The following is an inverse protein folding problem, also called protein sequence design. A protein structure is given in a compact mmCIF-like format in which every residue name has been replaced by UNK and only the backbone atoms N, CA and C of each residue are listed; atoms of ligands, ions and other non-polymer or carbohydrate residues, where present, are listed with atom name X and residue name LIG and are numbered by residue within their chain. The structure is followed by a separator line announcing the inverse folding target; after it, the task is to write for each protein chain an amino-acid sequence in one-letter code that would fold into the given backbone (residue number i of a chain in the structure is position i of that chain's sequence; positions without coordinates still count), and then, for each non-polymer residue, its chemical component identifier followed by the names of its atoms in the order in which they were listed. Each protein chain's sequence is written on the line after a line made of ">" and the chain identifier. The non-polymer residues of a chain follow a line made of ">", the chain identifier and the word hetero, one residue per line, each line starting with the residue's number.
data_IF_786226525546
#
_entry.id   IF_786226525546
#
_cell.length_a   1.000
_cell.length_b   1.000
_cell.length_c   1.000
_cell.angle_alpha   90.00
_cell.angle_beta   90.00
_cell.angle_gamma   90.00
#
_symmetry.space_group_name_H-M   'P 1'
#
loop_
_entity.id
_entity.type
_entity.pdbx_description
1 polymer ?
#
# COMPACT_ATOMS: atom_id res chain seq x y z
N UNK A 1 2.00 -3.16 7.69
CA UNK A 1 2.70 -3.14 6.75
C UNK A 1 2.24 -4.12 5.66
N UNK A 2 2.44 -4.08 4.39
CA UNK A 2 1.49 -4.76 3.08
C UNK A 2 2.22 -4.76 2.26
N UNK A 3 2.63 -6.36 1.57
CA UNK A 3 3.67 -7.30 0.37
C UNK A 3 2.72 -8.27 -0.39
N UNK A 4 1.46 -7.87 -0.48
CA UNK A 4 0.69 -8.37 -1.28
C UNK A 4 -0.29 -7.95 -2.18
N UNK A 5 -0.56 -8.49 -3.34
CA UNK A 5 -2.06 -7.91 -4.25
C UNK A 5 -2.44 -8.94 -4.60
N UNK A 6 -3.89 -8.21 -5.17
CA UNK A 6 -4.86 -9.72 -5.63
C UNK A 6 -4.24 -9.61 -7.23
N UNK A 7 -4.08 -10.52 -7.62
CA UNK A 7 -3.41 -11.24 -8.64
C UNK A 7 -4.49 -11.07 -9.88
N UNK A 8 -3.85 -10.32 -11.07
CA UNK A 8 -4.08 -9.70 -12.15
C UNK A 8 -3.91 -11.16 -13.55
N UNK A 9 -4.19 -11.20 -14.47
CA UNK A 9 -3.47 -12.33 -15.63
C UNK A 9 -2.14 -12.46 -15.77
N UNK A 10 -1.70 -11.32 -15.74
CA UNK A 10 -0.35 -11.17 -16.14
C UNK A 10 0.20 -11.97 -15.23
N UNK A 11 -0.13 -11.83 -14.21
CA UNK A 11 0.86 -13.04 -13.04
C UNK A 11 0.29 -14.07 -12.96
N UNK A 12 -0.47 -14.91 -13.35
CA UNK A 12 -0.56 -15.92 -13.52
C UNK A 12 -0.05 -17.04 -14.78
N UNK A 13 -0.02 -15.98 -15.83
CA UNK A 13 0.90 -16.48 -16.83
C UNK A 13 2.12 -17.15 -16.43
N UNK A 14 2.19 -18.14 -17.09
CA UNK A 14 3.94 -19.40 -17.11
C UNK A 14 3.85 -20.18 -15.90
N UNK A 15 2.83 -20.66 -15.50
CA UNK A 15 2.38 -22.30 -15.11
C UNK A 15 3.39 -22.34 -13.53
N UNK A 16 3.98 -23.07 -13.56
CA UNK A 16 5.44 -23.13 -12.09
C UNK A 16 6.23 -22.02 -12.15
N UNK A 17 6.20 -21.34 -13.36
CA UNK A 17 7.28 -20.29 -13.50
C UNK A 17 6.12 -18.46 -12.94
N UNK A 18 5.20 -18.52 -13.06
CA UNK A 18 4.35 -17.27 -12.93
C UNK A 18 4.75 -16.60 -11.70
N UNK A 19 4.12 -15.38 -11.76
CA UNK A 19 4.76 -14.06 -10.62
C UNK A 19 3.59 -15.33 -9.17
N UNK A 20 2.36 -15.87 -9.56
CA UNK A 20 1.21 -16.19 -8.46
C UNK A 20 2.17 -17.20 -7.95
N UNK A 21 2.45 -18.35 -8.74
CA UNK A 21 3.03 -19.48 -8.05
C UNK A 21 4.31 -19.27 -7.50
N UNK A 22 5.56 -18.41 -7.99
CA UNK A 22 5.96 -18.07 -7.46
C UNK A 22 5.76 -17.21 -5.73
N UNK A 23 5.21 -16.47 -6.11
CA UNK A 23 4.18 -15.77 -4.78
C UNK A 23 3.88 -16.46 -3.49
N UNK A 24 3.17 -17.63 -4.21
CA UNK A 24 2.62 -18.80 -3.03
C UNK A 24 3.05 -19.62 -2.60
N UNK A 25 4.17 -20.01 -3.45
CA UNK A 25 4.85 -21.36 -3.06
C UNK A 25 6.25 -20.30 -2.04
N UNK A 26 6.49 -18.95 -2.37
CA UNK A 26 6.97 -17.54 -1.41
C UNK A 26 6.01 -17.74 0.29
N UNK A 27 4.60 -18.12 -0.06
CA UNK A 27 3.53 -17.78 1.51
C UNK A 27 3.65 -16.43 1.16
N UNK A 28 3.50 -15.36 0.45
CA UNK A 28 3.42 -13.78 0.05
C UNK A 28 1.96 -14.23 0.15
N UNK A 29 0.81 -14.70 0.29
CA UNK A 29 -0.36 -14.83 0.25
C UNK A 29 -1.00 -15.18 1.59
N UNK A 30 0.29 -15.23 2.41
CA UNK A 30 -0.66 -16.09 3.59
C UNK A 30 0.22 -15.35 5.10
N UNK A 31 0.56 -14.09 4.39
CA UNK A 31 1.25 -13.35 6.18
C UNK A 31 0.69 -12.70 7.26
N UNK A 32 1.63 -13.33 8.24
CA UNK A 32 0.87 -12.41 9.83
C UNK A 32 1.84 -12.00 10.13
N UNK A 33 1.50 -10.71 11.15
CA UNK A 33 2.74 -10.11 11.56
C UNK A 33 2.69 -10.09 13.24
N UNK A 34 3.54 -10.52 13.75
CA UNK A 34 4.21 -10.70 15.14
C UNK A 34 4.91 -9.37 15.53
N UNK A 35 4.34 -8.82 16.38
CA UNK A 35 4.80 -8.05 17.08
C UNK A 35 5.92 -8.28 18.15
N UNK A 36 7.76 -8.00 17.87
CA UNK A 36 8.67 -8.89 18.12
C UNK A 36 9.22 -7.70 19.56
N UNK A 37 8.58 -6.78 19.28
CA UNK A 37 8.55 -5.47 20.21
C UNK A 37 8.08 -3.88 19.86
N UNK A 38 7.47 -3.14 20.69
CA UNK A 38 6.97 -1.85 20.82
C UNK A 38 6.99 -1.22 21.89
N UNK A 39 8.05 -0.18 21.63
CA UNK A 39 8.63 0.65 22.93
C UNK A 39 8.40 2.69 22.90
N UNK A 40 7.89 3.04 23.83
CA UNK A 40 8.33 4.61 23.38
C UNK A 40 9.59 4.76 23.25
N UNK A 41 10.22 5.47 22.54
CA UNK A 41 11.48 5.59 22.53
C UNK A 41 11.99 7.29 23.28
N UNK A 42 10.92 8.08 23.13
CA UNK A 42 10.97 8.86 23.58
C UNK A 42 9.49 9.97 23.58
N UNK A 43 9.41 10.49 24.76
CA UNK A 43 8.11 11.23 24.91
C UNK A 43 8.34 13.12 25.35
N UNK A 44 7.95 13.97 24.74
CA UNK A 44 8.12 15.54 25.04
C UNK A 44 6.66 15.86 25.02
N UNK A 45 6.96 16.94 25.27
CA UNK A 45 4.92 17.90 25.34
C UNK A 45 4.88 18.17 23.90
N UNK A 46 5.39 18.08 22.79
CA UNK A 46 4.70 18.10 21.81
C UNK A 46 5.27 17.07 20.85
N UNK A 47 5.42 15.58 21.44
CA UNK A 47 5.65 14.59 20.51
C UNK A 47 5.91 13.67 21.37
N UNK A 48 5.51 12.85 20.83
CA UNK A 48 5.54 11.04 21.12
C UNK A 48 6.13 10.10 20.73
N UNK A 49 7.42 9.60 20.88
CA UNK A 49 7.81 8.79 19.51
C UNK A 49 7.78 7.52 20.47
N UNK A 50 7.69 6.05 18.87
CA UNK A 50 7.44 5.15 19.37
C UNK A 50 8.02 4.09 18.12
N UNK A 51 8.97 3.07 18.57
CA UNK A 51 9.56 2.48 18.06
C UNK A 51 8.65 0.72 17.75
N UNK A 52 8.58 0.00 16.84
CA UNK A 52 7.39 -0.70 16.93
C UNK A 52 8.60 -1.83 15.79
N UNK A 53 8.46 -3.10 16.22
CA UNK A 53 9.55 -3.82 15.32
C UNK A 53 8.48 -5.25 14.78
N UNK A 54 7.87 -5.49 13.60
CA UNK A 54 7.09 -6.48 13.55
C UNK A 54 8.07 -7.59 12.38
N UNK A 55 7.34 -8.98 12.60
CA UNK A 55 8.26 -10.23 11.72
C UNK A 55 6.91 -10.72 11.39
N UNK A 56 7.19 -10.70 10.02
CA UNK A 56 5.85 -11.30 8.83
C UNK A 56 6.42 -13.01 8.97
N UNK A 57 5.53 -13.51 9.25
CA UNK A 57 5.67 -14.91 9.09
C UNK A 57 4.57 -15.59 8.01
N UNK A 58 4.66 -16.70 7.72
CA UNK A 58 3.34 -17.74 7.19
C UNK A 58 2.49 -18.32 7.98
N UNK A 59 1.60 -17.39 8.14
CA UNK A 59 0.34 -18.31 9.23
C UNK A 59 0.20 -19.11 9.80
N UNK A 60 0.92 -20.45 8.93
CA UNK A 60 0.58 -21.75 9.41
C UNK A 60 2.13 -22.24 10.49
N UNK A 61 3.07 -21.15 10.74
CA UNK A 61 3.60 -21.17 11.64
C UNK A 61 3.43 -20.76 13.10
N UNK A 62 3.43 -21.02 13.81
CA UNK A 62 3.23 -20.79 15.43
C UNK A 62 4.71 -20.02 16.51
N UNK A 63 4.25 -18.82 16.93
CA UNK A 63 4.68 -18.06 17.41
C UNK A 63 6.30 -18.53 18.43
N UNK A 64 5.65 -19.70 19.16
CA UNK A 64 6.35 -20.31 20.29
C UNK A 64 7.86 -21.05 19.40
N UNK A 65 7.69 -21.49 18.31
CA UNK A 65 8.46 -22.42 17.52
C UNK A 65 9.22 -21.48 16.40
N UNK A 66 9.26 -20.66 16.53
CA UNK A 66 9.91 -19.91 15.34
C UNK A 66 11.47 -19.84 15.11
N UNK A 67 11.99 -20.16 14.46
CA UNK A 67 13.29 -19.65 13.58
C UNK A 67 12.87 -18.85 12.59
N UNK A 68 14.70 -18.32 12.82
CA UNK A 68 14.95 -17.14 12.13
C UNK A 68 14.60 -17.41 10.43
N UNK A 69 14.51 -18.60 10.20
CA UNK A 69 14.36 -18.76 8.54
C UNK A 69 13.33 -19.06 7.97
N UNK A 70 12.07 -18.34 9.36
CA UNK A 70 10.94 -18.65 8.82
C UNK A 70 10.28 -17.16 9.15
N UNK A 71 11.36 -16.66 8.97
CA UNK A 71 11.10 -14.64 8.80
C UNK A 71 11.25 -14.56 7.29
N UNK A 72 9.74 -14.03 6.83
CA UNK A 72 9.91 -13.25 5.24
C UNK A 72 10.13 -12.10 5.49
N UNK A 73 9.84 -11.22 6.34
CA UNK A 73 10.03 -10.07 6.57
C UNK A 73 10.36 -9.33 8.13
N UNK A 74 11.26 -8.74 8.36
CA UNK A 74 11.53 -7.76 9.52
C UNK A 74 11.26 -6.46 9.21
N UNK A 75 10.13 -5.43 10.02
CA UNK A 75 9.23 -4.10 9.64
C UNK A 75 9.41 -3.84 11.20
N UNK A 76 10.40 -2.39 10.87
CA UNK A 76 10.86 -1.06 11.58
C UNK A 76 9.83 0.02 11.14
N UNK A 77 8.89 0.44 12.31
CA UNK A 77 8.15 0.61 12.31
C UNK A 77 8.34 1.91 13.12
N UNK A 78 8.75 3.36 13.47
CA UNK A 78 8.95 3.99 13.79
C UNK A 78 7.88 5.45 13.77
N UNK A 79 6.86 5.68 14.57
CA UNK A 79 5.51 6.63 14.71
C UNK A 79 6.25 8.00 15.36
N UNK A 80 6.45 8.70 15.07
CA UNK A 80 6.37 10.26 15.83
C UNK A 80 5.50 11.14 15.74
N UNK A 81 4.37 10.88 16.98
CA UNK A 81 2.89 11.38 16.78
C UNK A 81 2.87 12.94 17.35
N UNK A 82 2.83 13.82 16.44
CA UNK A 82 2.77 15.48 17.11
C UNK A 82 1.38 15.60 17.99
N UNK A 83 1.50 16.62 19.08
CA UNK A 83 0.48 17.45 19.75
C UNK A 83 -0.99 18.02 18.59
N UNK A 84 -0.31 18.17 17.44
CA UNK A 84 -1.16 18.62 16.20
C UNK A 84 -2.37 17.21 15.62
N UNK A 85 -1.52 16.01 16.09
CA UNK A 85 -2.20 15.07 15.44
C UNK A 85 -1.78 14.18 14.20
N UNK A 86 -0.75 15.16 13.53
CA UNK A 86 0.34 14.80 12.56
C UNK A 86 1.10 13.45 13.58
N UNK A 87 0.62 12.51 12.34
CA UNK A 87 1.57 11.00 12.33
C UNK A 87 2.66 10.98 11.40
N UNK A 88 4.06 10.64 11.85
CA UNK A 88 4.81 10.61 10.69
C UNK A 88 5.42 9.45 11.10
N UNK A 89 5.42 8.52 10.04
CA UNK A 89 5.90 6.42 10.12
C UNK A 89 6.65 6.72 8.78
N UNK A 90 8.07 6.53 9.83
CA UNK A 90 9.54 6.08 9.16
C UNK A 90 9.51 4.27 9.20
N UNK A 91 9.09 3.89 7.94
CA UNK A 91 9.45 2.29 7.65
C UNK A 91 10.90 1.73 6.90
N UNK A 92 11.35 0.97 7.47
CA UNK A 92 12.88 0.08 7.68
C UNK A 92 11.87 -1.69 7.45
N UNK A 93 11.87 -1.97 5.87
CA UNK A 93 11.69 -3.27 5.61
C UNK A 93 12.92 -4.06 5.28
N UNK A 94 12.60 -5.23 5.84
CA UNK A 94 14.02 -6.31 5.55
C UNK A 94 13.61 -7.43 5.43
N UNK A 95 13.11 -7.68 3.88
CA UNK A 95 12.91 -9.09 3.07
C UNK A 95 13.92 -9.82 3.38
N UNK A 96 13.47 -11.33 3.68
CA UNK A 96 14.40 -12.24 3.57
C UNK A 96 14.84 -12.29 1.79
N UNK A 97 16.36 -12.68 1.70
CA UNK A 97 16.69 -12.32 0.18
C UNK A 97 16.36 -13.21 -0.75
N UNK A 98 15.65 -14.51 -0.54
CA UNK A 98 15.61 -15.72 -1.03
C UNK A 98 14.34 -15.09 -1.50
N UNK A 99 13.18 -14.12 -1.54
CA UNK A 99 12.19 -14.49 -2.24
C UNK A 99 11.87 -13.87 -3.29
N UNK A 100 11.18 -14.34 -4.06
CA UNK A 100 10.73 -13.61 -5.25
C UNK A 100 10.78 -11.75 -5.36
N UNK A 101 10.74 -11.55 -6.57
CA UNK A 101 10.33 -10.13 -6.54
C UNK A 101 9.07 -9.93 -6.02
N UNK A 102 9.03 -8.66 -5.22
CA UNK A 102 7.70 -8.67 -4.06
C UNK A 102 6.23 -8.11 -5.01
N UNK A 103 5.30 -8.66 -4.91
CA UNK A 103 4.03 -7.67 -5.84
C UNK A 103 4.28 -6.23 -5.18
N UNK A 104 4.61 -6.00 -4.41
CA UNK A 104 4.16 -4.72 -3.46
C UNK A 104 5.16 -4.33 -2.30
N UNK A 105 5.28 -3.09 -1.54
CA UNK A 105 6.24 -2.65 -1.10
C UNK A 105 5.28 -1.57 -0.07
N UNK A 106 4.56 -1.60 0.79
CA UNK A 106 3.76 -0.80 1.37
C UNK A 106 3.36 -0.36 2.81
N UNK A 107 2.03 0.20 3.14
CA UNK A 107 1.40 0.19 4.36
C UNK A 107 -0.40 0.21 3.63
N UNK A 108 -1.01 -0.88 4.02
CA UNK A 108 -2.67 -1.01 4.21
C UNK A 108 -3.02 -0.60 5.56
N UNK A 109 -4.24 0.56 5.91
CA UNK A 109 -5.08 0.52 6.45
C UNK A 109 -6.45 0.41 5.95
N UNK A 110 -7.35 0.31 6.95
CA UNK A 110 -9.17 0.61 6.49
C UNK A 110 -9.65 1.94 7.44
N UNK A 111 -9.82 2.26 6.52
CA UNK A 111 -11.25 3.74 7.27
C UNK A 111 -12.53 3.29 6.75
N UNK A 112 -13.28 4.01 8.01
CA UNK A 112 -14.32 4.23 7.70
C UNK A 112 -15.29 4.31 6.23
N UNK A 113 -16.24 3.57 6.15
CA UNK A 113 -16.96 3.75 4.64
C UNK A 113 -18.12 4.64 4.23
N UNK A 114 -17.95 6.18 5.20
CA UNK A 114 -18.19 7.08 5.16
C UNK A 114 -16.88 7.96 4.59
N UNK A 115 -15.72 7.51 4.30
CA UNK A 115 -14.50 8.72 4.14
C UNK A 115 -14.43 8.68 2.62
N UNK A 116 -15.78 7.92 1.56
CA UNK A 116 -15.34 7.70 0.01
C UNK A 116 -14.82 9.05 -0.33
N UNK A 117 -14.24 10.41 -0.53
CA UNK A 117 -14.31 11.62 -0.85
C UNK A 117 -12.75 11.27 -0.94
N UNK A 118 -12.53 10.78 -2.40
CA UNK A 118 -10.64 10.48 -2.70
C UNK A 118 -10.26 12.28 -3.20
N UNK A 119 -9.09 12.98 -2.89
CA UNK A 119 -8.64 13.97 -3.79
C UNK A 119 -6.89 13.66 -3.91
N UNK A 120 -6.42 13.34 -5.16
CA UNK A 120 -5.00 12.91 -5.17
C UNK A 120 -3.98 14.11 -5.88
N UNK A 121 -3.02 14.24 -5.05
CA UNK A 121 -2.07 14.59 -6.31
C UNK A 121 -0.99 14.24 -7.07
N UNK A 122 -1.40 13.45 -7.81
CA UNK A 122 -0.17 12.78 -8.66
C UNK A 122 -0.58 12.63 -9.88
N UNK A 123 -0.70 11.04 -10.50
CA UNK A 123 -1.02 10.89 -11.89
C UNK A 123 -2.49 10.52 -12.06
N UNK A 124 -3.18 10.91 -12.96
CA UNK A 124 -4.38 10.64 -12.88
C UNK A 124 -4.64 10.84 -14.75
N UNK A 125 -6.36 11.00 -14.80
CA UNK A 125 -7.61 10.40 -13.76
C UNK A 125 -7.49 9.47 -13.66
N UNK A 126 -6.96 8.17 -14.61
CA UNK A 126 -7.12 6.99 -14.63
C UNK A 126 -6.27 6.03 -14.05
N UNK A 127 -6.75 4.65 -13.74
CA UNK A 127 -5.69 3.53 -13.14
C UNK A 127 -4.23 3.71 -14.03
N UNK A 128 -3.22 3.82 -13.28
CA UNK A 128 -1.96 3.54 -13.80
C UNK A 128 -1.20 2.36 -12.88
N UNK A 129 -0.10 2.36 -13.40
CA UNK A 129 0.73 1.57 -12.90
C UNK A 129 2.12 1.68 -13.24
N UNK A 130 3.47 1.18 -12.63
CA UNK A 130 4.86 1.94 -12.85
C UNK A 130 5.05 1.97 -14.23
N UNK A 131 4.80 0.80 -15.46
CA UNK A 131 5.50 0.43 -16.57
C UNK A 131 4.25 0.90 -17.34
N UNK A 132 3.18 1.35 -16.76
CA UNK A 132 2.13 1.79 -17.83
C UNK A 132 1.06 3.37 -17.25
N UNK A 133 1.90 4.28 -17.11
CA UNK A 133 1.43 5.20 -16.82
C UNK A 133 2.27 6.89 -17.71
N UNK A 134 2.67 6.54 -18.52
CA UNK A 134 2.88 7.29 -19.67
C UNK A 134 1.70 8.67 -19.90
N UNK A 135 0.25 7.75 -20.21
CA UNK A 135 -0.76 8.57 -20.53
C UNK A 135 -1.07 10.03 -19.24
N UNK A 136 -0.58 9.50 -18.20
CA UNK A 136 -1.53 9.72 -17.02
C UNK A 136 -0.54 11.11 -16.61
N UNK A 137 -1.18 12.23 -16.57
CA UNK A 137 -0.61 13.48 -16.36
C UNK A 137 -0.71 14.00 -14.54
N UNK A 138 0.15 14.87 -14.00
CA UNK A 138 0.13 14.75 -12.97
C UNK A 138 -0.68 16.18 -12.53
N UNK A 139 -1.64 15.86 -11.88
CA UNK A 139 -2.28 17.12 -11.44
C UNK A 139 -3.55 16.84 -10.15
N UNK A 140 -4.22 17.58 -9.37
CA UNK A 140 -5.03 17.02 -8.39
C UNK A 140 -6.24 17.22 -8.98
N UNK A 141 -6.37 15.55 -8.86
CA UNK A 141 -7.86 14.70 -9.28
C UNK A 141 -8.79 14.73 -7.67
N UNK A 142 -9.96 14.19 -8.35
CA UNK A 142 -11.38 13.63 -7.32
C UNK A 142 -12.06 13.08 -7.93
N UNK A 143 -12.30 11.72 -6.77
CA UNK A 143 -13.55 10.98 -7.27
C UNK A 143 -13.83 10.24 -5.74
N UNK A 144 -14.87 9.64 -5.90
CA UNK A 144 -15.36 8.26 -5.06
C UNK A 144 -14.94 7.62 -4.70
N UNK A 145 -14.25 6.69 -3.59
CA UNK A 145 -13.79 5.30 -3.91
C UNK A 145 -14.52 4.41 -4.94
N UNK A 146 -15.79 4.53 -4.84
CA UNK A 146 -16.60 3.72 -5.97
C UNK A 146 -16.37 4.08 -7.76
N UNK A 147 -15.88 5.26 -7.49
CA UNK A 147 -15.55 6.00 -8.92
C UNK A 147 -13.86 5.22 -9.36
N UNK A 148 -12.96 4.72 -8.42
CA UNK A 148 -11.66 4.37 -8.45
C UNK A 148 -11.80 2.63 -8.97
N UNK A 149 -12.86 2.15 -8.69
CA UNK A 149 -12.71 0.62 -8.99
C UNK A 149 -13.03 0.98 -10.48
N UNK A 150 -11.96 -0.56 -11.14
CA UNK A 150 -12.29 -0.78 -12.35
C UNK A 150 -12.60 -2.21 -12.73
N UNK A 151 -13.89 -2.56 -13.24
CA UNK A 151 -14.56 -3.66 -13.30
C UNK A 151 -14.28 -4.53 -14.05
N UNK A 152 -12.86 -4.96 -13.85
CA UNK A 152 -12.25 -6.25 -14.96
C UNK A 152 -13.12 -7.20 -14.93
N UNK A 153 -13.55 -7.98 -16.13
CA UNK A 153 -14.08 -9.55 -15.87
C UNK A 153 -13.70 -10.43 -14.98
N UNK A 154 -12.77 -11.21 -14.61
CA UNK A 154 -11.97 -11.14 -13.56
C UNK A 154 -11.58 -10.43 -12.43
N UNK A 155 -12.02 -10.18 -11.40
CA UNK A 155 -11.64 -9.28 -10.61
C UNK A 155 -9.82 -9.48 -10.46
N UNK A 156 -9.16 -8.52 -9.23
CA UNK A 156 -7.95 -8.51 -9.42
C UNK A 156 -7.46 -7.52 -9.20
N UNK A 157 -6.01 -6.76 -8.62
CA UNK A 157 -5.73 -5.38 -8.23
C UNK A 157 -6.15 -4.24 -9.25
N UNK A 158 -6.44 -3.73 -8.81
CA UNK A 158 -7.10 -2.30 -9.61
C UNK A 158 -7.66 -1.37 -9.04
N UNK A 159 -7.80 0.11 -9.39
CA UNK A 159 -7.51 1.20 -9.26
C UNK A 159 -6.92 1.77 -8.52
N UNK A 160 -5.03 1.63 -9.24
CA UNK A 160 -3.78 1.81 -8.59
C UNK A 160 -3.71 3.49 -9.22
N UNK A 161 -2.85 4.20 -8.38
CA UNK A 161 -2.61 5.51 -9.22
C UNK A 161 -1.00 5.38 -8.60
N UNK A 162 -0.53 5.97 -9.55
CA UNK A 162 1.61 6.34 -9.66
C UNK A 162 1.80 7.74 -9.23
N UNK A 163 2.97 7.87 -8.85
CA UNK A 163 3.69 8.75 -8.44
C UNK A 163 2.45 9.78 -7.46
N UNK A 164 2.43 9.74 -6.61
CA UNK A 164 1.43 10.28 -5.92
C UNK A 164 1.77 10.57 -4.47
N UNK A 165 1.85 12.35 -4.13
CA UNK A 165 2.26 12.76 -3.10
C UNK A 165 1.92 12.99 -2.21
N UNK A 166 1.10 12.74 -2.34
CA UNK A 166 -0.75 13.17 -1.05
C UNK A 166 -1.60 12.90 -1.51
N UNK A 167 -2.47 12.20 -0.96
CA UNK A 167 -4.16 12.01 -1.06
C UNK A 167 -4.91 12.64 0.31
N UNK A 168 -6.36 12.84 0.01
CA UNK A 168 -6.99 12.90 0.93
C UNK A 168 -8.07 11.77 0.93
N UNK A 169 -8.49 10.99 1.86
CA UNK A 169 -9.74 10.06 1.72
C UNK A 169 -11.14 11.10 3.12
N UNK A 170 -12.01 11.79 3.02
CA UNK A 170 -12.48 12.74 3.58
C UNK A 170 -14.64 12.36 3.56
N UNK A 171 -15.22 12.63 4.33
CA UNK A 171 -16.86 12.29 4.79
C UNK A 171 -17.13 13.65 3.91
N UNK A 172 -18.62 13.26 4.00
CA UNK A 172 -19.45 14.65 3.33
C UNK A 172 -19.45 15.76 4.24
N UNK A 173 -18.76 15.27 5.15
CA UNK A 173 -18.47 16.58 6.12
C UNK A 173 -17.08 17.13 6.10
N UNK A 174 -16.68 16.79 5.97
CA UNK A 174 -15.11 16.95 4.85
C UNK A 174 -13.80 16.67 6.47
N UNK A 175 -14.32 15.63 6.97
CA UNK A 175 -13.63 14.92 7.92
C UNK A 175 -13.33 13.83 7.31
N UNK A 176 -11.83 13.85 7.81
CA UNK A 176 -11.05 12.50 7.27
C UNK A 176 -9.57 12.24 7.46
N UNK A 177 -8.96 11.91 6.35
CA UNK A 177 -7.63 12.08 6.78
C UNK A 177 -6.75 12.16 5.51
N UNK A 178 -5.42 12.87 6.07
CA UNK A 178 -4.70 13.44 4.62
C UNK A 178 -3.44 12.24 4.95
N UNK A 179 -3.00 11.57 3.78
CA UNK A 179 -1.81 10.69 3.67
C UNK A 179 -1.07 11.34 2.48
N UNK A 180 0.45 11.42 3.07
CA UNK A 180 1.79 12.26 1.81
C UNK A 180 2.31 11.21 2.06
N UNK A 181 3.59 11.37 1.19
CA UNK A 181 5.22 11.03 1.77
C UNK A 181 5.68 12.31 2.17
N UNK A 182 6.81 11.52 2.90
CA UNK A 182 7.39 12.09 3.98
C UNK A 182 9.09 12.33 3.64
N UNK A 183 9.34 13.54 4.41
CA UNK A 183 11.22 13.76 4.05
C UNK A 183 11.46 13.37 2.71
N UNK A 184 12.43 12.91 2.29
CA UNK A 184 12.99 12.86 1.06
C UNK A 184 12.15 11.42 0.32
N UNK A 185 11.59 10.31 0.46
CA UNK A 185 10.84 9.61 0.09
C UNK A 185 10.40 10.15 -0.94
N UNK A 186 10.19 9.12 -2.09
CA UNK A 186 10.07 9.23 -3.46
C UNK A 186 7.81 9.09 -3.40
N UNK A 187 7.59 9.38 -4.63
CA UNK A 187 6.20 9.14 -4.82
C UNK A 187 5.81 8.11 -4.78
N UNK A 188 4.25 7.24 -4.27
CA UNK A 188 4.05 6.81 -3.69
C UNK A 188 3.18 6.12 -4.74
N UNK A 189 2.49 4.83 -5.05
CA UNK A 189 1.71 4.16 -5.67
C UNK A 189 0.12 4.38 -4.49
N UNK A 190 -1.10 4.39 -5.15
CA UNK A 190 -1.55 4.26 -4.04
C UNK A 190 -3.43 3.82 -4.66
N UNK A 191 -3.86 3.36 -4.06
CA UNK A 191 -5.30 3.00 -3.93
C UNK A 191 -6.08 2.71 -2.75
N UNK A 192 -7.51 2.86 -3.13
CA UNK A 192 -8.58 3.10 -2.12
C UNK A 192 -9.56 2.25 -2.87
N UNK A 193 -10.02 1.30 -2.18
CA UNK A 193 -11.17 0.14 -2.30
C UNK A 193 -12.60 0.08 -1.68
N UNK A 194 -13.41 -0.49 -1.76
CA UNK A 194 -14.53 -1.04 -1.21
C UNK A 194 -14.71 -2.60 -0.63
N UNK A 195 -13.47 -3.25 -2.00
CA UNK A 195 -13.66 -4.75 -2.01
C UNK A 195 -11.94 -4.55 -1.43
N UNK A 196 -11.60 -5.58 -0.46
CA UNK A 196 -10.50 -6.11 -0.28
C UNK A 196 -9.81 -6.79 -1.26
N UNK A 197 -8.47 -6.65 -0.60
CA UNK A 197 -7.10 -7.36 -1.47
C UNK A 197 -7.67 -8.98 -1.41
N UNK A 198 -7.84 -9.69 -0.55
CA UNK A 198 -8.22 -10.84 -0.36
C UNK A 198 -10.15 -10.97 -0.83
N UNK A 199 -10.74 -10.45 -0.71
CA UNK A 199 -11.97 -10.31 -1.90
C UNK A 199 -11.85 -10.28 -3.08
N UNK A 200 -11.16 -9.35 -3.42
CA UNK A 200 -10.27 -9.48 -4.93
C UNK A 200 -10.02 -10.79 -5.66
N UNK A 201 -8.87 -11.43 -4.68
CA UNK A 201 -8.22 -13.03 -5.33
C UNK A 201 -9.06 -14.07 -4.95
N UNK A 202 -10.33 -13.89 -4.05
CA UNK A 202 -11.52 -14.59 -4.07
C UNK A 202 -12.28 -15.08 -5.21
N UNK A 203 -12.66 -13.37 -5.69
CA UNK A 203 -14.06 -13.18 -6.80
C UNK A 203 -13.07 -13.62 -8.47
N UNK A 204 -14.24 -14.50 -9.15
CA UNK A 204 -13.74 -15.25 -9.91
C UNK A 204 -15.09 -14.88 -11.35
N UNK A 205 -15.76 -13.49 -10.91
CA UNK A 205 -16.85 -12.71 -12.07
C UNK A 205 -17.19 -11.66 -10.92
N UNK A 206 -17.53 -10.59 -11.58
CA UNK A 206 -17.57 -9.34 -10.91
C UNK A 206 -18.87 -9.58 -9.74
N UNK A 207 -19.61 -10.19 -10.18
CA UNK A 207 -21.57 -10.49 -9.17
C UNK A 207 -20.40 -11.36 -8.35
N UNK A 208 -19.68 -11.72 -8.02
CA UNK A 208 -19.47 -12.47 -7.01
C UNK A 208 -18.55 -11.79 -5.80
N UNK A 209 -18.52 -10.27 -6.39
CA UNK A 209 -17.65 -9.40 -5.53
C UNK A 209 -18.45 -9.04 -4.31
N UNK A 210 -18.42 -9.08 -3.03
CA UNK A 210 -19.04 -8.15 -1.73
C UNK A 210 -18.25 -7.12 -1.46
N UNK A 211 -18.70 -5.98 -1.49
CA UNK A 211 -18.22 -4.61 -0.71
C UNK A 211 -18.73 -4.77 0.50
N UNK A 212 -16.74 -4.67 1.27
CA UNK A 212 -16.64 -4.10 2.80
C UNK A 212 -17.89 -3.00 3.38
N UNK A 213 -17.65 -3.33 4.77
CA UNK A 213 -18.15 -2.67 5.72
C UNK A 213 -16.84 -1.26 6.42
N UNK A 214 -15.73 -1.31 4.92
CA UNK A 214 -14.83 -0.44 4.84
C UNK A 214 -14.22 -0.05 3.83
N UNK A 215 -13.43 0.63 3.77
CA UNK A 215 -12.62 1.35 2.80
C UNK A 215 -11.17 0.78 3.00
N UNK A 216 -10.61 -0.30 1.97
CA UNK A 216 -9.34 -0.41 2.09
C UNK A 216 -8.06 0.39 1.22
N UNK A 217 -7.46 0.93 1.88
CA UNK A 217 -6.10 1.67 1.24
C UNK A 217 -5.15 1.05 1.64
N UNK A 218 -4.28 1.05 0.46
CA UNK A 218 -2.64 1.13 0.26
C UNK A 218 -1.79 2.64 -0.16
N UNK A 219 -0.97 2.18 0.32
CA UNK A 219 -0.08 3.58 -0.17
C UNK A 219 1.73 2.55 0.05
N UNK A 220 1.83 2.57 -1.47
CA UNK A 220 2.99 1.47 -1.24
C UNK A 220 4.71 2.36 -1.96
N UNK A 221 5.20 2.12 -1.19
CA UNK A 221 6.50 2.80 -1.70
C UNK A 221 7.45 2.49 -2.81
N UNK A 222 6.69 0.94 -3.14
CA UNK A 222 6.72 0.40 -4.44
C UNK A 222 5.94 -0.71 -4.69
N UNK A 223 6.05 -0.40 -5.64
CA UNK A 223 4.68 -1.64 -6.61
C UNK A 223 5.31 -2.34 -7.91
N UNK A 224 4.79 -3.50 -8.06
CA UNK A 224 5.59 -4.11 -9.34
C UNK A 224 4.64 -3.84 -10.27
N UNK A 225 5.66 -3.75 -11.83
CA UNK A 225 4.47 -3.83 -12.76
C UNK A 225 3.59 -4.57 -13.04
N UNK A 226 2.81 -4.31 -14.09
CA UNK A 226 1.55 -5.00 -14.29
C UNK A 226 1.89 -5.86 -15.76
N UNK A 227 3.15 -5.67 -16.26
CA UNK A 227 3.34 -6.41 -17.54
C UNK A 227 2.76 -6.56 -18.94
N UNK A 228 2.43 -7.46 -19.56
CA UNK A 228 1.24 -7.26 -20.76
C UNK A 228 2.26 -7.53 -21.71
N UNK A 229 3.88 -7.87 -22.11
CA UNK A 229 4.28 -8.02 -23.67
C UNK A 229 3.08 -9.56 -23.96
N UNK A 230 3.35 -10.55 -23.09
CA UNK A 230 2.48 -11.62 -23.35
C UNK A 230 1.40 -11.72 -22.55
N UNK A 231 0.69 -12.91 -22.07
CA UNK A 231 -0.23 -13.17 -20.60
C UNK A 231 0.23 -14.63 -20.09
N UNK A 232 1.02 -15.34 -20.82
CA UNK A 232 1.21 -16.68 -20.70
C UNK A 232 2.94 -16.64 -20.05
N UNK A 233 3.69 -15.49 -19.86
CA UNK A 233 4.91 -16.25 -19.32
C UNK A 233 5.11 -14.23 -18.00
N UNK A 234 6.41 -15.07 -17.50
CA UNK A 234 6.10 -14.16 -16.24
C UNK A 234 7.32 -12.52 -17.09
N UNK A 235 6.14 -11.77 -17.42
CA UNK A 235 6.25 -10.49 -18.66
C UNK A 235 6.85 -8.84 -17.96
N UNK A 236 6.89 -8.97 -16.45
CA UNK A 236 7.09 -7.09 -15.99
C UNK A 236 8.92 -7.10 -16.36
N UNK A 237 9.28 -6.47 -17.16
CA UNK A 237 10.34 -5.91 -17.50
C UNK A 237 11.71 -5.16 -16.20
N UNK A 238 12.51 -5.97 -15.98
CA UNK A 238 13.19 -6.11 -15.10
C UNK A 238 13.29 -4.26 -14.12
N UNK A 239 13.32 -3.44 -14.78
CA UNK A 239 13.34 -1.96 -14.09
C UNK A 239 12.03 -2.06 -13.39
N UNK A 240 10.81 -3.01 -13.79
CA UNK A 240 9.52 -2.18 -12.57
C UNK A 240 9.53 -3.85 -12.13
N UNK A 241 10.56 -4.37 -11.69
CA UNK A 241 10.27 -5.50 -10.83
C UNK A 241 10.24 -5.11 -9.23
N UNK A 242 10.09 -5.84 -7.72
CA UNK A 242 10.51 -5.48 -6.74
C UNK A 242 11.42 -5.94 -6.09
N UNK A 243 12.82 -5.51 -6.35
CA UNK A 243 13.68 -6.84 -5.32
C UNK A 243 13.51 -7.03 -3.90
N UNK A 244 13.77 -8.12 -3.30
CA UNK A 244 13.47 -8.99 -2.07
C UNK A 244 14.96 -7.95 -1.45
N UNK A 245 14.76 -6.88 -1.23
CA UNK A 245 16.06 -5.46 -0.96
C UNK A 245 15.54 -4.97 0.15
N UNK A 246 16.45 -4.65 1.33
CA UNK A 246 16.18 -3.44 2.22
C UNK A 246 15.50 -2.04 1.83
N UNK A 247 14.20 -1.80 2.18
CA UNK A 247 13.53 -0.55 1.47
C UNK A 247 13.30 0.34 2.75
N UNK A 248 13.54 1.91 2.36
CA UNK A 248 13.13 2.14 3.56
C UNK A 248 12.42 3.94 2.69
N UNK A 249 11.18 3.96 3.63
CA UNK A 249 10.22 5.01 3.05
C UNK A 249 9.46 5.90 4.78
N UNK A 250 9.03 6.84 3.91
CA UNK A 250 8.39 7.49 5.22
C UNK A 250 6.88 8.40 4.66
N UNK A 251 6.12 8.02 5.79
CA UNK A 251 4.79 8.83 4.88
C UNK A 251 4.13 9.60 6.28
N UNK A 252 3.94 10.63 5.94
CA UNK A 252 2.65 11.45 6.80
C UNK A 252 1.39 11.25 7.21
N UNK A 253 0.68 11.29 8.06
CA UNK A 253 -0.93 10.79 8.22
C UNK A 253 -0.79 12.03 8.85
N UNK A 254 -2.40 13.01 8.92
CA UNK A 254 -2.87 13.70 9.12
C UNK A 254 -4.37 13.90 9.56
N UNK A 255 -4.79 14.67 10.15
CA UNK A 255 -6.53 14.16 10.24
C UNK A 255 -6.98 15.57 9.64
N UNK A 256 -7.88 15.83 8.73
CA UNK A 256 -8.92 16.57 7.82
C UNK A 256 -10.08 17.03 8.60
N UNK A 257 -9.90 18.24 8.50
CA UNK A 257 -11.36 18.62 9.29
C UNK A 257 -11.90 20.45 8.50
N UNK A 258 -12.49 20.65 8.76
CA UNK A 258 -13.57 21.70 8.03
C UNK A 258 -12.50 23.05 7.73
N UNK A 259 -11.14 23.03 9.09
CA UNK A 259 -10.49 24.26 8.89
C UNK A 259 -9.27 24.03 8.24
N UNK A 260 -9.14 22.45 7.47
CA UNK A 260 -7.75 22.16 6.78
C UNK A 260 -7.99 21.80 5.51
N UNK A 261 -7.23 21.98 4.47
CA UNK A 261 -7.95 21.53 3.47
C UNK A 261 -6.40 20.63 3.24
N UNK A 262 -5.83 19.43 2.05
CA UNK A 262 -4.72 18.72 1.67
C UNK A 262 -4.29 19.72 0.73
N UNK A 263 -4.30 20.33 0.16
CA UNK A 263 -3.37 21.32 -0.59
C UNK A 263 -2.95 22.56 0.27
N UNK A 264 -3.34 22.93 1.90
CA UNK A 264 -3.14 23.47 2.70
C UNK A 264 -1.93 22.67 3.65
N UNK A 265 -2.53 21.51 3.63
CA UNK A 265 -1.57 20.80 4.56
C UNK A 265 -0.22 20.07 3.35
N UNK A 266 -0.41 20.39 2.39
CA UNK A 266 0.78 20.00 1.56
C UNK A 266 1.61 21.24 1.41
N UNK A 267 1.33 22.49 1.66
CA UNK A 267 1.89 23.77 1.67
C UNK A 267 2.98 23.95 2.68
N UNK A 268 2.13 23.61 3.90
CA UNK A 268 2.90 23.47 4.91
C UNK A 268 3.87 22.66 5.61
N UNK A 269 4.39 21.53 5.00
CA UNK A 269 4.81 20.21 5.08
C UNK A 269 6.45 20.65 3.60
N UNK A 270 6.12 21.66 2.37
CA UNK A 270 7.28 22.04 1.80
C UNK A 270 8.05 22.79 2.51
N UNK A 271 7.35 23.82 3.42
CA UNK A 271 7.71 24.59 4.36
C UNK A 271 9.31 24.09 5.50
N UNK A 272 8.80 22.91 6.04
CA UNK A 272 9.78 22.21 6.93
C UNK A 272 11.06 21.71 6.70
#
# INVERSE_FOLDING_TARGET
>A
PCFWRASIDNDKGGWDQSYLSRWKAALLDDIVYITRSCCIQNKTDHYLDISAVFLGIPSAKKSSELKESDILFTVNMNYIIYSSGDIIIDNSVNPCSDLPPLPRVGVEFHLDKTMDQVRWYGKGPFECYPDRKAAAQVAIYEKTVGEMHVPYIVPGECGGRADVRWLTLQNKDGIGIYASIYGSSPPMQMSASYYSTAELDRATHIEDLVEGDDIEVHLDHKHMGIGGDDSWSPCVHEKYLVPPVPYKFSLRLSPVTATNSGPLLHKTQQQI
#
